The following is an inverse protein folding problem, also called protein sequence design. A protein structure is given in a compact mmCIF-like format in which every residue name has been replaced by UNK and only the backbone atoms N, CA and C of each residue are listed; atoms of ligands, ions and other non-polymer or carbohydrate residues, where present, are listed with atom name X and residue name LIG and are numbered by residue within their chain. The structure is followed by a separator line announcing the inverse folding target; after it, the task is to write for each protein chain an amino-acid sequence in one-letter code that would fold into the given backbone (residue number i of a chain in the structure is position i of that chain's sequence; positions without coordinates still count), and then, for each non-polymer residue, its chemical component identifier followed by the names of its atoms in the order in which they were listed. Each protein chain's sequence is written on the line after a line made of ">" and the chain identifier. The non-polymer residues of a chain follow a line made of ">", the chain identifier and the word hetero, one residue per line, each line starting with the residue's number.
data_IF_034392506522
#
_entry.id   IF_034392506522
#
_cell.length_a   1.000
_cell.length_b   1.000
_cell.length_c   1.000
_cell.angle_alpha   90.00
_cell.angle_beta   90.00
_cell.angle_gamma   90.00
#
_symmetry.space_group_name_H-M   'P 1'
#
loop_
_entity.id
_entity.type
_entity.pdbx_description
1 polymer ?
#
# COMPACT_ATOMS: atom_id res chain seq x y z
N UNK A 1 -17.87 5.37 -6.22
CA UNK A 1 -16.27 4.44 -5.48
C UNK A 1 -16.29 5.16 -4.21
N UNK A 2 -15.17 4.56 -3.17
CA UNK A 2 -14.85 5.25 -2.37
C UNK A 2 -13.36 5.98 -2.20
N UNK A 3 -12.79 6.20 -3.04
CA UNK A 3 -11.87 6.38 -3.12
C UNK A 3 -11.24 7.43 -4.85
N UNK A 4 -10.81 8.50 -5.16
CA UNK A 4 -10.30 8.91 -6.28
C UNK A 4 -8.96 8.79 -6.63
N UNK A 5 -8.71 9.01 -7.96
CA UNK A 5 -7.13 9.45 -8.37
C UNK A 5 -6.59 10.58 -7.21
N UNK A 6 -4.91 10.66 -6.97
CA UNK A 6 -4.43 11.49 -5.89
C UNK A 6 -4.55 11.71 -4.72
N UNK A 7 -5.96 10.78 -4.59
CA UNK A 7 -6.04 10.96 -2.91
C UNK A 7 -5.07 9.68 -2.37
N UNK A 8 -4.89 9.52 -0.69
CA UNK A 8 -3.41 9.08 -0.15
C UNK A 8 -4.90 7.83 0.67
N UNK A 9 -4.04 6.50 0.55
CA UNK A 9 -4.75 5.73 1.04
C UNK A 9 -4.49 4.93 2.13
N UNK A 10 -4.76 4.60 3.29
CA UNK A 10 -3.98 4.56 4.60
C UNK A 10 -4.62 2.84 4.60
N UNK A 11 -3.06 1.89 4.49
CA UNK A 11 -3.59 0.63 5.01
C UNK A 11 -2.70 0.46 6.30
N UNK A 12 -3.72 0.00 7.62
CA UNK A 12 -2.74 -0.17 8.99
C UNK A 12 -2.12 -1.46 8.68
N UNK A 13 -2.89 -2.63 8.38
CA UNK A 13 -2.28 -4.03 7.78
C UNK A 13 -2.00 -4.15 5.99
N UNK A 14 -0.42 -3.52 5.76
CA UNK A 14 -0.01 -3.38 4.47
C UNK A 14 0.41 -4.97 3.90
N UNK A 15 0.29 -5.97 5.21
CA UNK A 15 0.95 -7.01 4.21
C UNK A 15 1.99 -7.24 3.38
N UNK A 16 1.75 -8.53 2.25
CA UNK A 16 2.63 -8.21 1.22
C UNK A 16 2.27 -6.94 0.65
N UNK A 17 1.78 -5.75 0.57
CA UNK A 17 1.45 -5.09 0.31
C UNK A 17 1.08 -5.21 -1.43
N UNK A 18 0.04 -5.75 -1.79
CA UNK A 18 -0.75 -5.77 -3.13
C UNK A 18 -1.93 -4.64 -2.79
N UNK A 19 -2.67 -4.26 -1.70
CA UNK A 19 -3.37 -3.34 -2.20
C UNK A 19 -2.85 -1.95 -1.95
N UNK A 20 -1.54 -2.10 -1.40
CA UNK A 20 -0.71 -0.50 -1.56
C UNK A 20 -0.22 -0.60 -3.04
N UNK A 21 0.07 -1.12 -3.99
CA UNK A 21 0.53 -1.53 -5.21
C UNK A 21 -1.17 -1.51 -6.09
N UNK A 22 -1.67 -1.78 -5.76
CA UNK A 22 -3.09 -1.70 -7.04
C UNK A 22 -3.62 -0.10 -6.74
N UNK A 23 -3.50 0.91 -5.46
CA UNK A 23 -3.72 1.98 -5.45
C UNK A 23 -2.75 2.86 -6.17
N UNK A 24 -1.24 2.36 -6.32
CA UNK A 24 -0.26 3.22 -7.13
C UNK A 24 -0.88 3.20 -8.25
N UNK A 25 -0.97 1.60 -8.66
CA UNK A 25 -1.02 1.49 -10.16
C UNK A 25 -2.57 1.90 -10.80
N UNK A 26 -3.18 2.59 -10.09
CA UNK A 26 -4.35 3.19 -10.21
C UNK A 26 -4.12 5.08 -9.49
N UNK A 27 -3.33 5.30 -9.76
CA UNK A 27 -3.12 6.84 -9.70
C UNK A 27 -3.15 7.78 -8.03
N UNK A 28 -3.06 6.76 -7.13
CA UNK A 28 -3.52 6.97 -5.81
C UNK A 28 -2.21 6.73 -5.33
N UNK A 29 -1.72 7.75 -3.87
CA UNK A 29 -0.53 7.71 -2.83
C UNK A 29 -1.03 7.07 -2.08
N UNK A 30 -0.42 5.89 -1.15
CA UNK A 30 -0.84 5.01 0.21
C UNK A 30 0.13 5.18 1.68
N UNK A 31 -0.33 5.28 2.56
CA UNK A 31 0.72 5.20 3.64
C UNK A 31 0.59 4.03 4.47
N UNK A 32 1.44 2.99 4.44
CA UNK A 32 1.18 1.20 4.95
C UNK A 32 1.99 1.16 6.36
N UNK A 33 1.22 0.37 7.15
CA UNK A 33 1.80 -0.06 8.20
C UNK A 33 1.75 -1.66 8.83
N UNK A 34 2.74 -2.22 8.90
CA UNK A 34 2.72 -3.60 9.43
C UNK A 34 3.67 -3.61 10.97
N UNK A 35 2.97 -4.59 11.59
CA UNK A 35 3.38 -4.43 12.81
C UNK A 35 4.81 -5.53 12.85
N UNK A 36 4.90 -6.71 11.82
CA UNK A 36 5.91 -7.68 11.77
C UNK A 36 6.86 -7.12 10.32
N UNK A 37 8.03 -6.51 10.74
CA UNK A 37 8.98 -6.08 10.45
C UNK A 37 9.38 -7.03 8.81
N UNK A 38 8.99 -8.24 8.54
CA UNK A 38 9.16 -9.01 7.40
C UNK A 38 8.36 -8.56 6.36
N UNK A 39 6.89 -8.08 6.76
CA UNK A 39 6.05 -8.05 5.96
C UNK A 39 6.38 -6.39 5.27
N UNK A 40 6.48 -5.40 6.06
CA UNK A 40 6.78 -4.49 5.86
C UNK A 40 8.04 -4.22 5.06
N UNK A 41 9.22 -5.20 4.55
CA UNK A 41 10.83 -5.40 3.99
C UNK A 41 9.72 -5.94 2.62
N UNK A 42 9.09 -7.19 3.18
CA UNK A 42 8.13 -7.50 1.60
C UNK A 42 7.11 -6.37 1.00
N UNK A 43 6.88 -5.80 1.49
CA UNK A 43 5.98 -4.27 0.87
C UNK A 43 6.81 -3.22 0.21
N UNK A 44 7.62 -3.31 1.13
CA UNK A 44 8.83 -2.32 0.66
C UNK A 44 9.73 -2.61 -1.28
N UNK A 45 10.06 -3.85 -0.96
CA UNK A 45 11.19 -4.50 -1.96
C UNK A 45 9.92 -5.31 -3.13
N UNK A 46 8.35 -5.08 -3.03
CA UNK A 46 7.73 -5.27 -3.80
C UNK A 46 8.14 -4.91 -5.12
N UNK A 47 8.31 -5.05 -6.59
CA UNK A 47 8.07 -3.95 -7.79
C UNK A 47 6.80 -3.64 -7.65
N UNK A 48 6.47 -2.38 -8.06
CA UNK A 48 5.30 -1.66 -7.98
C UNK A 48 4.98 -2.00 -9.72
#
# INVERSE_FOLDING_TARGET
>A
MATDENNIVLYPFVGTGTAAIAAKKLGRRYIGFDIDDNYVDIAKNKPS
#
